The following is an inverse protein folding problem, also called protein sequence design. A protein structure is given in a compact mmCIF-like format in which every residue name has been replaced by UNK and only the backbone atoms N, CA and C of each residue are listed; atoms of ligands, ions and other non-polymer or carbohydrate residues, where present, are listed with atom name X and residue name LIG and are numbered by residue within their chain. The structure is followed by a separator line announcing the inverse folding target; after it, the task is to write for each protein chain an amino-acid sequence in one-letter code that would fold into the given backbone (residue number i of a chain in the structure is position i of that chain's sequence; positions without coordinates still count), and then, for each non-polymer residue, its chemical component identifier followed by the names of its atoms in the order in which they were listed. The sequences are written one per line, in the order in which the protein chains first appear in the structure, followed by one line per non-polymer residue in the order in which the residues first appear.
data_IF_588080911647
#
_entry.id   IF_588080911647
#
_cell.length_a   1.000
_cell.length_b   1.000
_cell.length_c   1.000
_cell.angle_alpha   90.00
_cell.angle_beta   90.00
_cell.angle_gamma   90.00
#
_symmetry.space_group_name_H-M   'P 1'
#
loop_
_entity.id
_entity.type
_entity.pdbx_description
1 polymer ?
#
# COMPACT_ATOMS: atom_id res chain seq x y z
N UNK A 1 -0.72 -9.41 41.08
CA UNK A 1 -0.53 -9.88 39.61
C UNK A 1 -1.12 -10.04 38.71
N UNK A 2 -1.06 -9.07 37.89
CA UNK A 2 -2.06 -8.68 36.79
C UNK A 2 -1.68 -9.70 35.22
N UNK A 3 -2.81 -10.32 35.06
CA UNK A 3 -2.69 -11.29 33.88
C UNK A 3 -3.23 -10.48 33.21
N UNK A 4 -3.25 -8.60 32.48
CA UNK A 4 -3.25 -7.98 31.66
C UNK A 4 -2.75 -7.68 30.04
N UNK A 5 -3.48 -8.60 29.30
CA UNK A 5 -3.40 -8.03 27.57
C UNK A 5 -1.67 -8.98 27.21
N UNK A 6 -2.22 -9.96 26.76
CA UNK A 6 -1.80 -10.41 25.56
C UNK A 6 -1.91 -9.80 23.70
N UNK A 7 -1.90 -9.12 23.39
CA UNK A 7 -2.14 -8.20 22.32
C UNK A 7 -1.85 -9.75 20.99
N UNK A 8 -1.32 -10.74 21.37
CA UNK A 8 -0.41 -11.37 20.06
C UNK A 8 -2.07 -12.31 19.86
N UNK A 9 -2.77 -12.58 20.43
CA UNK A 9 -4.34 -13.12 20.44
C UNK A 9 -5.34 -12.85 19.25
N UNK A 10 -5.39 -11.26 19.50
CA UNK A 10 -6.41 -10.39 19.07
C UNK A 10 -5.99 -10.40 17.07
N UNK A 11 -4.85 -10.18 17.04
CA UNK A 11 -4.24 -10.03 15.43
C UNK A 11 -4.55 -11.04 14.93
N UNK A 12 -4.56 -12.30 14.92
CA UNK A 12 -4.52 -13.76 14.52
C UNK A 12 -5.70 -14.23 14.31
N UNK A 13 -6.64 -13.91 15.23
CA UNK A 13 -7.94 -14.23 14.35
C UNK A 13 -8.92 -13.18 14.11
N UNK A 14 -8.65 -11.99 13.69
CA UNK A 14 -9.38 -11.00 13.17
C UNK A 14 -9.21 -11.82 11.22
N UNK A 15 -9.93 -12.23 10.15
CA UNK A 15 -10.27 -12.08 9.59
C UNK A 15 -10.48 -10.97 8.23
N UNK A 16 -8.82 -10.36 7.73
CA UNK A 16 -8.85 -9.48 7.08
C UNK A 16 -10.13 -8.85 6.34
N UNK A 17 -10.42 -7.88 6.36
CA UNK A 17 -11.97 -7.52 5.01
C UNK A 17 -11.60 -6.88 4.38
N UNK A 18 -12.88 -6.38 3.10
CA UNK A 18 -12.31 -5.76 1.87
C UNK A 18 -12.18 -4.09 2.60
N UNK A 19 -12.82 -3.46 3.89
CA UNK A 19 -12.97 -2.50 4.52
C UNK A 19 -11.16 -2.01 5.45
N UNK A 20 -10.50 -3.51 5.21
CA UNK A 20 -9.10 -3.30 6.06
C UNK A 20 -8.17 -2.86 5.37
N UNK A 21 -8.40 -3.69 3.74
CA UNK A 21 -7.88 -2.79 2.71
C UNK A 21 -7.93 -1.44 1.97
N UNK A 22 -9.46 -1.30 2.38
CA UNK A 22 -9.21 0.46 1.84
C UNK A 22 -9.08 1.33 2.90
N UNK A 23 -8.93 1.34 4.60
CA UNK A 23 -8.44 2.03 4.85
C UNK A 23 -6.89 1.27 4.96
N UNK A 24 -6.36 0.60 4.76
CA UNK A 24 -4.88 0.81 4.64
C UNK A 24 -4.65 1.20 2.73
N UNK A 25 -5.24 1.62 1.91
CA UNK A 25 -4.83 1.98 1.08
C UNK A 25 -5.30 3.81 0.82
N UNK A 26 -6.10 3.90 1.70
CA UNK A 26 -7.20 5.54 1.94
C UNK A 26 -5.83 6.40 1.63
N UNK A 27 -5.35 6.46 2.99
CA UNK A 27 -4.56 7.52 3.56
C UNK A 27 -3.25 7.55 2.27
N UNK A 28 -3.07 6.55 1.67
CA UNK A 28 -1.76 6.15 1.01
C UNK A 28 -0.99 7.59 0.64
N UNK A 29 -0.12 8.37 0.83
CA UNK A 29 0.63 9.12 0.27
C UNK A 29 1.42 8.30 -1.17
N UNK A 30 2.07 9.52 -2.17
CA UNK A 30 2.63 8.54 -3.19
C UNK A 30 3.98 7.93 -3.05
N UNK A 31 4.90 8.83 -1.62
CA UNK A 31 5.66 8.05 -1.19
C UNK A 31 5.72 6.66 -0.81
N UNK A 32 4.79 6.56 0.16
CA UNK A 32 4.22 5.33 0.83
C UNK A 32 3.45 4.01 0.27
N UNK A 33 3.42 4.88 -0.74
CA UNK A 33 2.41 3.76 -1.89
C UNK A 33 3.11 2.56 -2.30
N UNK A 34 4.38 2.38 -2.11
CA UNK A 34 4.69 0.94 -2.64
C UNK A 34 5.11 0.24 -1.61
N UNK A 35 5.73 0.67 -0.28
CA UNK A 35 5.11 0.30 0.77
C UNK A 35 4.40 -0.13 1.14
N UNK A 36 2.84 0.47 0.97
CA UNK A 36 1.52 -0.44 1.29
C UNK A 36 1.11 -1.03 0.50
N UNK A 37 1.44 -0.98 -1.22
CA UNK A 37 1.41 -2.31 -1.98
C UNK A 37 1.79 -3.39 -1.70
N UNK A 38 3.33 -3.79 -0.91
CA UNK A 38 3.83 -4.57 -0.67
C UNK A 38 3.30 -5.10 0.58
N UNK A 39 2.56 -4.42 1.30
CA UNK A 39 1.93 -5.03 2.88
C UNK A 39 0.45 -5.56 2.05
N UNK A 40 -0.22 -4.96 1.56
CA UNK A 40 -1.34 -5.69 0.65
C UNK A 40 -1.33 -6.66 0.18
N UNK A 41 -0.06 -6.60 -0.64
CA UNK A 41 0.51 -8.07 -1.70
C UNK A 41 0.44 -9.50 -0.58
N UNK A 42 1.06 -8.93 0.73
CA UNK A 42 1.52 -10.33 1.90
C UNK A 42 0.05 -10.48 2.41
N UNK A 43 -1.10 -9.77 2.77
CA UNK A 43 -2.14 -9.85 3.21
C UNK A 43 -2.68 -11.18 2.12
N UNK A 44 -3.06 -10.72 0.85
CA UNK A 44 -3.57 -11.11 -0.29
C UNK A 44 -3.55 -12.99 -0.69
N UNK A 45 -1.96 -12.59 -0.45
CA UNK A 45 -1.04 -13.78 -0.98
C UNK A 45 -1.65 -15.25 -0.94
N UNK A 46 -2.51 -15.24 0.30
CA UNK A 46 -2.59 -16.34 0.25
C UNK A 46 -4.69 -17.22 0.83
N UNK A 47 -4.96 -15.66 -0.13
CA UNK A 47 -6.74 -16.08 -0.19
C UNK A 47 -6.77 -16.37 -1.02
N UNK A 48 -8.33 -17.02 -1.76
CA UNK A 48 -8.83 -17.59 -3.17
C UNK A 48 -8.99 -16.97 -3.62
N UNK A 49 -8.80 -17.16 -4.70
CA UNK A 49 -8.55 -16.54 -6.52
C UNK A 49 -10.12 -15.59 -6.23
N UNK A 50 -11.61 -15.99 -5.98
CA UNK A 50 -12.32 -15.43 -5.74
C UNK A 50 -13.12 -14.83 -4.58
N UNK A 51 -12.06 -14.57 -3.41
CA UNK A 51 -12.08 -13.73 -2.22
C UNK A 51 -12.38 -12.54 -2.88
N UNK A 52 -13.41 -12.13 -1.99
CA UNK A 52 -13.39 -10.46 -2.44
C UNK A 52 -12.83 -9.26 -1.56
N UNK A 53 -12.04 -9.57 -0.88
CA UNK A 53 -10.57 -8.97 -0.10
C UNK A 53 -9.39 -9.30 -1.13
N UNK A 54 -9.70 -10.56 -1.49
CA UNK A 54 -8.27 -10.42 -2.65
C UNK A 54 -8.44 -9.87 -4.19
N UNK A 55 -9.70 -9.70 -4.43
CA UNK A 55 -9.92 -8.73 -5.76
C UNK A 55 -9.99 -7.40 -5.42
N UNK A 56 -10.72 -6.73 -4.19
CA UNK A 56 -10.43 -5.43 -4.14
C UNK A 56 -8.56 -5.29 -3.41
N UNK A 57 -8.18 -5.83 -3.07
CA UNK A 57 -6.51 -6.12 -2.83
C UNK A 57 -5.51 -5.97 -4.14
N UNK A 58 -5.89 -6.88 -5.21
CA UNK A 58 -5.46 -6.55 -6.63
C UNK A 58 -5.74 -5.11 -7.05
N UNK A 59 -6.85 -4.73 -6.82
CA UNK A 59 -7.39 -3.77 -7.34
C UNK A 59 -6.58 -1.97 -7.13
N UNK A 60 -6.16 -2.45 -5.50
CA UNK A 60 -5.54 -1.41 -4.71
C UNK A 60 -4.05 -1.71 -5.09
N UNK A 61 -3.44 -2.64 -5.12
CA UNK A 61 -2.11 -2.58 -5.94
C UNK A 61 -1.92 -1.59 -7.24
N UNK A 62 -3.10 -2.11 -7.80
CA UNK A 62 -2.60 -0.99 -9.22
C UNK A 62 -2.68 0.04 -9.09
N UNK A 63 -3.72 0.21 -8.34
CA UNK A 63 -3.65 2.02 -8.15
C UNK A 63 -2.66 2.64 -7.41
N UNK A 64 -1.91 1.35 -6.31
CA UNK A 64 -0.80 2.29 -5.66
C UNK A 64 0.93 2.19 -6.62
N UNK A 65 0.25 1.45 -7.29
CA UNK A 65 1.63 1.58 -8.15
C UNK A 65 1.42 2.66 -9.26
N UNK A 66 0.70 3.18 -9.40
CA UNK A 66 0.37 4.29 -10.55
C UNK A 66 0.38 5.48 -9.50
N UNK A 67 -0.26 5.73 -8.33
CA UNK A 67 0.22 6.82 -7.39
C UNK A 67 1.79 6.89 -6.91
N UNK A 68 2.18 5.87 -6.62
CA UNK A 68 3.85 5.80 -6.80
C UNK A 68 4.57 6.64 -7.29
N UNK A 69 3.91 6.71 -9.18
CA UNK A 69 4.66 6.64 -10.13
C UNK A 69 4.42 8.74 -10.72
N UNK A 70 3.00 9.15 -9.97
CA UNK A 70 3.24 10.26 -9.99
C UNK A 70 3.36 11.15 -8.64
N UNK A 71 4.28 10.70 -7.99
CA UNK A 71 4.86 11.58 -7.11
C UNK A 71 5.95 12.33 -7.31
N UNK A 72 6.15 13.01 -8.69
CA UNK A 72 6.67 13.36 -9.41
C UNK A 72 7.52 14.42 -8.38
N UNK A 73 9.07 14.75 -8.17
CA UNK A 73 9.80 15.52 -8.44
C UNK A 73 9.55 16.16 -10.20
N UNK A 74 9.51 17.18 -10.24
CA UNK A 74 9.62 17.99 -11.48
C UNK A 74 10.90 16.92 -12.08
N UNK A 75 11.15 16.66 -12.97
CA UNK A 75 12.40 15.84 -13.98
C UNK A 75 13.04 17.38 -14.54
N UNK A 76 13.41 18.05 -12.99
CA UNK A 76 14.37 19.35 -13.33
C UNK A 76 15.68 19.37 -14.17
N UNK A 77 15.62 19.76 -15.15
CA UNK A 77 16.05 20.22 -16.08
C UNK A 77 17.83 20.17 -15.54
N UNK A 78 18.85 19.37 -15.76
CA UNK A 78 20.02 19.66 -15.55
C UNK A 78 21.01 21.07 -15.69
N UNK A 79 21.36 21.48 -15.40
CA UNK A 79 22.19 22.96 -15.74
C UNK A 79 22.87 22.64 -16.49
N UNK A 80 22.38 22.64 -17.88
CA UNK A 80 22.81 22.32 -19.55
C UNK A 80 22.75 22.73 -20.63
N UNK A 81 22.44 24.35 -20.44
CA UNK A 81 22.88 24.91 -21.57
C UNK A 81 23.53 25.93 -21.28
N UNK A 82 24.83 26.48 -21.85
CA UNK A 82 25.83 27.02 -22.24
C UNK A 82 25.42 27.51 -23.31
N UNK A 83 24.59 28.97 -22.99
CA UNK A 83 24.30 30.48 -23.67
C UNK A 83 25.50 30.55 -24.66
N UNK A 84 25.72 29.89 -25.81
CA UNK A 84 26.18 30.49 -27.41
C UNK A 84 25.51 31.36 -27.96
N UNK A 85 25.94 32.90 -27.36
CA UNK A 85 25.69 33.72 -28.46
C UNK A 85 26.23 35.21 -27.78
#
# INVERSE_FOLDING_TARGET
MSEAERPDRLASERRITVEDIRALAGPATPHFALQIRNRIRRLIERLPADDPVRIEGERQIVRLTELAQHSGEPRGLGPGTPAAH
#
